data_IF_341620873676
#
_entry.id   IF_341620873676
#
_cell.length_a   1.000
_cell.length_b   1.000
_cell.length_c   1.000
_cell.angle_alpha   90.00
_cell.angle_beta   90.00
_cell.angle_gamma   90.00
#
_symmetry.space_group_name_H-M   'P 1'
#
loop_
_entity.id
_entity.type
_entity.pdbx_description
1 polymer ?
#
# COMPACT_ATOMS: atom_id res chain seq x y z
N UNK A 1 -5.52 -15.41 -29.07
CA UNK A 1 -4.74 -14.61 -28.88
C UNK A 1 -4.59 -14.87 -27.57
N UNK A 2 -3.98 -15.37 -26.67
CA UNK A 2 -3.72 -15.78 -25.45
C UNK A 2 -3.61 -14.05 -24.50
N UNK A 3 -4.07 -14.17 -23.93
CA UNK A 3 -4.19 -13.32 -22.48
C UNK A 3 -3.35 -14.40 -21.83
N UNK A 4 -1.64 -13.19 -21.93
CA UNK A 4 -0.60 -13.70 -20.26
C UNK A 4 -1.03 -13.01 -19.14
N UNK A 5 -2.24 -13.94 -18.31
CA UNK A 5 -2.21 -12.98 -17.26
C UNK A 5 -0.81 -13.31 -16.36
N UNK A 6 0.02 -12.47 -16.24
CA UNK A 6 1.22 -13.10 -15.48
C UNK A 6 0.73 -12.15 -14.17
N UNK A 7 -0.13 -13.22 -13.47
CA UNK A 7 -0.26 -13.56 -12.17
C UNK A 7 1.20 -12.87 -10.93
N UNK A 8 1.59 -12.49 -10.74
CA UNK A 8 2.99 -12.57 -9.73
C UNK A 8 1.93 -12.22 -8.50
N UNK A 9 1.77 -13.90 -7.96
CA UNK A 9 1.40 -14.20 -6.65
C UNK A 9 2.50 -13.36 -5.87
N UNK A 10 2.61 -12.34 -5.14
CA UNK A 10 3.63 -12.05 -4.47
C UNK A 10 3.12 -13.10 -2.97
N UNK A 11 4.01 -14.05 -3.28
CA UNK A 11 4.31 -14.95 -1.77
C UNK A 11 4.58 -13.89 -0.90
N UNK A 12 3.16 -13.46 0.00
CA UNK A 12 4.02 -13.00 1.12
C UNK A 12 4.69 -13.82 2.40
N UNK A 13 6.01 -13.84 2.18
CA UNK A 13 6.50 -14.36 3.02
C UNK A 13 6.76 -13.65 4.57
N UNK A 14 5.28 -13.66 5.61
CA UNK A 14 5.02 -13.32 6.86
C UNK A 14 6.34 -13.10 7.63
N UNK A 15 7.29 -11.86 7.95
CA UNK A 15 7.60 -12.65 9.20
C UNK A 15 7.43 -13.02 10.86
N UNK A 16 8.03 -13.32 11.48
CA UNK A 16 7.37 -13.76 12.54
C UNK A 16 8.77 -13.16 13.71
N UNK A 17 7.62 -12.90 14.83
CA UNK A 17 8.25 -12.35 15.55
C UNK A 17 8.38 -13.26 17.12
N UNK A 18 9.27 -13.68 17.51
CA UNK A 18 9.90 -14.64 18.63
C UNK A 18 10.63 -13.73 19.74
N UNK A 19 10.34 -13.58 20.67
CA UNK A 19 10.91 -13.48 21.67
C UNK A 19 12.00 -11.91 21.47
N UNK A 20 11.57 -10.61 20.53
CA UNK A 20 11.99 -9.59 21.01
C UNK A 20 13.19 -9.99 19.22
N UNK A 21 13.09 -10.92 18.55
CA UNK A 21 13.60 -11.12 17.06
C UNK A 21 12.73 -11.78 16.25
N UNK A 22 12.75 -10.88 15.00
CA UNK A 22 12.17 -11.08 13.89
C UNK A 22 12.71 -12.14 12.96
N UNK A 23 12.12 -12.61 12.64
CA UNK A 23 12.70 -14.28 11.49
C UNK A 23 11.89 -13.79 10.19
N UNK A 24 12.41 -12.71 8.98
CA UNK A 24 12.51 -12.89 7.88
C UNK A 24 13.00 -13.88 6.90
N UNK A 25 12.25 -14.60 6.15
CA UNK A 25 13.32 -16.20 5.29
C UNK A 25 13.35 -15.20 4.40
N UNK A 26 14.62 -15.01 4.27
CA UNK A 26 15.20 -14.73 2.81
C UNK A 26 15.31 -15.75 1.44
N UNK A 27 14.39 -15.20 0.37
CA UNK A 27 15.33 -16.32 -0.47
C UNK A 27 16.58 -16.36 -0.82
N UNK A 28 16.89 -17.65 -0.95
CA UNK A 28 18.61 -17.90 -0.95
C UNK A 28 18.81 -17.33 -2.33
N UNK A 29 17.43 -17.12 -3.30
CA UNK A 29 18.26 -17.18 -4.91
C UNK A 29 18.31 -15.11 -4.78
N UNK A 30 17.68 -14.14 -3.87
CA UNK A 30 18.43 -13.11 -3.46
C UNK A 30 19.41 -12.26 -3.04
N UNK A 31 20.58 -13.09 -2.95
CA UNK A 31 21.81 -12.87 -2.24
C UNK A 31 22.96 -12.14 -3.64
N UNK A 32 23.23 -10.47 -3.78
CA UNK A 32 23.53 -10.69 -4.39
C UNK A 32 24.16 -10.16 -3.31
N UNK A 33 25.82 -10.28 -3.52
CA UNK A 33 27.18 -10.03 -3.00
C UNK A 33 27.82 -8.58 -3.64
N UNK A 34 27.75 -7.49 -2.71
CA UNK A 34 27.90 -6.47 -3.50
C UNK A 34 29.43 -5.52 -2.58
N UNK A 35 30.20 -5.04 -3.30
CA UNK A 35 31.56 -4.46 -2.30
C UNK A 35 31.13 -3.54 -1.66
N UNK A 36 32.31 -3.25 -0.02
CA UNK A 36 31.76 -2.34 0.22
C UNK A 36 32.06 -0.99 0.42
N UNK A 37 32.76 -0.73 -0.53
CA UNK A 37 33.30 0.40 -1.49
C UNK A 37 32.01 0.87 -2.12
N UNK A 38 31.54 -0.28 -2.97
CA UNK A 38 30.08 0.18 -4.18
C UNK A 38 29.29 0.40 -3.17
N UNK A 39 28.73 0.26 -1.46
CA UNK A 39 27.65 0.18 -1.02
C UNK A 39 27.38 1.55 -0.17
N UNK A 40 29.11 2.34 0.18
CA UNK A 40 29.60 3.33 0.74
C UNK A 40 28.83 4.20 -0.71
N UNK A 41 29.70 3.98 -1.46
CA UNK A 41 29.14 5.22 -2.59
C UNK A 41 27.92 5.45 -3.04
N UNK A 42 26.96 4.27 -3.12
CA UNK A 42 25.78 4.19 -3.47
C UNK A 42 24.65 5.25 -2.26
N UNK A 43 25.27 4.80 -1.25
CA UNK A 43 25.03 5.51 -0.02
C UNK A 43 25.08 7.26 -0.15
N UNK A 44 26.05 7.37 -0.33
CA UNK A 44 26.90 8.57 -0.61
C UNK A 44 25.97 9.84 -1.55
N UNK A 45 25.01 9.01 -2.37
CA UNK A 45 24.53 9.75 -3.65
C UNK A 45 22.93 10.14 -3.01
N UNK A 46 23.00 11.61 -3.14
CA UNK A 46 22.22 12.15 -2.56
C UNK A 46 20.93 12.37 -3.69
N UNK A 47 19.44 11.36 -3.51
CA UNK A 47 18.10 11.64 -3.99
C UNK A 47 17.49 12.45 -4.04
N UNK A 48 17.30 13.35 -4.95
CA UNK A 48 16.05 14.40 -4.87
C UNK A 48 14.44 13.79 -4.20
N UNK A 49 14.16 15.19 -3.34
CA UNK A 49 13.41 14.83 -2.39
C UNK A 49 11.75 14.56 -3.42
N UNK A 50 11.74 15.08 -4.71
CA UNK A 50 10.57 15.13 -5.76
C UNK A 50 11.15 14.18 -6.64
N UNK A 51 9.86 13.22 -6.78
CA UNK A 51 9.70 12.37 -7.97
C UNK A 51 9.75 12.88 -9.12
N UNK A 52 9.62 14.64 -9.73
CA UNK A 52 9.82 15.05 -11.09
C UNK A 52 11.25 15.04 -10.84
N UNK A 53 11.74 15.48 -10.17
CA UNK A 53 13.25 15.68 -10.97
C UNK A 53 13.91 14.86 -10.68
N UNK A 54 13.89 13.32 -10.29
CA UNK A 54 14.37 12.08 -10.87
C UNK A 54 13.91 11.65 -12.15
N UNK A 55 12.74 12.11 -12.67
CA UNK A 55 11.96 11.55 -14.19
C UNK A 55 12.93 12.46 -14.72
N UNK A 56 13.07 13.88 -14.92
CA UNK A 56 13.37 14.68 -15.67
C UNK A 56 14.73 14.19 -15.60
N UNK A 57 15.68 13.95 -14.63
CA UNK A 57 17.45 13.56 -14.65
C UNK A 57 16.97 12.36 -15.73
N UNK A 58 16.33 11.32 -15.67
CA UNK A 58 16.30 10.10 -16.07
C UNK A 58 15.98 10.59 -17.84
N UNK A 59 15.04 11.08 -18.13
CA UNK A 59 14.66 11.45 -19.50
C UNK A 59 15.69 12.18 -19.71
N UNK A 60 16.83 13.27 -19.25
CA UNK A 60 17.86 13.75 -19.89
C UNK A 60 19.22 13.03 -19.94
N UNK A 61 19.34 11.79 -19.27
CA UNK A 61 20.24 10.42 -19.43
C UNK A 61 19.30 9.62 -20.55
N UNK A 62 19.12 9.88 -21.33
CA UNK A 62 17.87 8.99 -22.07
C UNK A 62 17.57 7.86 -21.75
N UNK A 63 17.17 7.68 -20.09
CA UNK A 63 16.17 6.57 -19.36
C UNK A 63 15.07 6.92 -19.87
N UNK A 64 14.29 5.70 -19.86
CA UNK A 64 12.74 6.33 -20.16
C UNK A 64 12.33 5.99 -18.44
N UNK A 65 11.74 7.07 -17.66
CA UNK A 65 11.31 7.07 -16.29
C UNK A 65 9.36 6.12 -16.13
N UNK A 66 10.18 5.07 -14.92
CA UNK A 66 9.21 3.69 -15.12
C UNK A 66 7.48 5.20 -14.62
N UNK A 67 7.79 5.92 -14.45
CA UNK A 67 6.26 6.67 -13.00
C UNK A 67 6.25 7.65 -14.40
N UNK A 68 5.01 8.60 -14.48
CA UNK A 68 5.01 10.17 -14.76
C UNK A 68 4.02 10.39 -13.93
N UNK A 69 4.88 11.15 -12.77
CA UNK A 69 4.35 12.15 -11.43
C UNK A 69 3.38 13.71 -12.10
N UNK A 70 3.51 14.00 -12.62
CA UNK A 70 3.45 15.15 -13.91
C UNK A 70 1.79 14.71 -14.01
N UNK A 71 1.64 13.69 -14.36
CA UNK A 71 -0.27 13.77 -14.94
C UNK A 71 -0.96 13.05 -13.68
N UNK A 72 -0.01 11.92 -12.77
CA UNK A 72 -0.57 12.05 -12.10
C UNK A 72 -1.12 12.87 -10.83
N UNK A 73 -0.24 14.02 -10.61
CA UNK A 73 -0.68 15.26 -9.80
C UNK A 73 -1.57 16.00 -10.42
N UNK A 74 -1.47 15.99 -11.41
CA UNK A 74 -2.62 16.86 -12.86
C UNK A 74 -4.04 15.96 -12.23
N UNK A 75 -4.06 14.69 -12.43
CA UNK A 75 -5.27 13.82 -12.44
C UNK A 75 -5.71 13.92 -10.93
N UNK A 76 -4.70 14.24 -9.74
CA UNK A 76 -5.31 14.07 -8.72
C UNK A 76 -5.78 15.35 -8.40
N UNK A 77 -5.40 16.55 -8.69
CA UNK A 77 -5.81 17.71 -8.39
C UNK A 77 -7.52 17.85 -9.51
N UNK A 78 -7.52 17.54 -10.59
CA UNK A 78 -8.83 17.34 -11.32
C UNK A 78 -9.31 16.37 -10.54
N UNK A 79 -9.61 15.50 -9.67
CA UNK A 79 -10.72 14.29 -9.10
C UNK A 79 -10.75 15.28 -7.70
N UNK A 80 -9.75 15.93 -7.40
CA UNK A 80 -10.02 16.56 -5.58
C UNK A 80 -11.01 17.38 -6.00
N UNK A 81 -11.29 18.30 -7.32
CA UNK A 81 -12.23 19.57 -7.41
C UNK A 81 -13.38 19.06 -7.50
N UNK A 82 -13.88 17.54 -7.49
CA UNK A 82 -14.87 16.68 -7.40
C UNK A 82 -15.82 16.62 -6.48
N UNK A 83 -14.99 16.56 -5.38
CA UNK A 83 -16.11 16.34 -4.01
C UNK A 83 -15.80 17.78 -2.86
N UNK A 84 -16.47 18.17 -3.23
CA UNK A 84 -17.30 19.07 -2.14
C UNK A 84 -18.72 18.42 -2.46
N UNK A 85 -19.03 17.51 -1.98
CA UNK A 85 -20.57 17.24 -1.75
C UNK A 85 -20.29 16.98 -0.11
N UNK A 86 -20.15 18.36 0.25
CA UNK A 86 -20.97 18.64 1.22
C UNK A 86 -22.19 18.20 2.63
N UNK A 87 -21.35 17.24 3.27
CA UNK A 87 -21.90 16.16 3.91
C UNK A 87 -22.98 16.89 4.31
N UNK A 88 -24.18 16.89 3.75
CA UNK A 88 -25.68 17.10 4.55
C UNK A 88 -25.77 15.78 5.77
N UNK A 89 -25.18 16.53 6.91
CA UNK A 89 -25.44 15.66 7.94
C UNK A 89 -26.96 14.71 7.72
N UNK A 90 -27.16 13.95 7.34
CA UNK A 90 -28.83 13.91 6.98
C UNK A 90 -28.71 12.48 8.44
N UNK A 91 -29.44 13.41 9.54
CA UNK A 91 -29.45 12.79 11.45
C UNK A 91 -30.75 11.74 10.66
N UNK A 92 -29.99 10.63 10.50
CA UNK A 92 -30.35 9.07 10.61
C UNK A 92 -30.99 9.11 12.06
N UNK A 93 -32.37 9.27 12.30
CA UNK A 93 -32.66 8.41 13.54
C UNK A 93 -32.50 7.24 13.64
N UNK A 94 -32.38 6.66 14.73
CA UNK A 94 -32.16 5.29 14.79
C UNK A 94 -33.23 4.49 14.54
N UNK A 95 -32.81 4.14 13.79
CA UNK A 95 -34.18 3.12 12.87
C UNK A 95 -33.64 1.80 12.79
N UNK A 96 -34.66 1.17 14.01
CA UNK A 96 -34.78 0.06 14.50
C UNK A 96 -33.48 -1.50 14.35
N UNK A 97 -33.38 -1.56 15.49
CA UNK A 97 -32.36 -2.95 15.56
C UNK A 97 -32.04 -4.06 14.52
N UNK A 98 -31.70 -3.95 13.60
CA UNK A 98 -31.39 -4.55 12.58
C UNK A 98 -31.29 -6.38 13.57
N UNK A 99 -31.99 -7.55 13.40
CA UNK A 99 -31.78 -8.82 14.09
C UNK A 99 -30.03 -9.24 14.24
N UNK A 100 -29.62 -8.88 14.83
CA UNK A 100 -28.44 -9.62 15.32
C UNK A 100 -28.86 -10.87 15.99
N UNK A 101 -29.00 -11.97 14.76
CA UNK A 101 -29.58 -13.02 15.05
C UNK A 101 -28.56 -14.07 14.55
N UNK A 102 -27.36 -14.10 15.06
CA UNK A 102 -26.36 -15.30 14.60
C UNK A 102 -26.90 -16.53 15.45
N UNK A 103 -27.77 -17.26 15.20
CA UNK A 103 -28.92 -18.55 16.36
C UNK A 103 -27.67 -19.52 16.56
N UNK A 104 -26.54 -19.16 16.13
CA UNK A 104 -25.35 -20.01 16.85
C UNK A 104 -24.56 -19.97 18.02
N UNK A 105 -24.68 -18.92 18.12
CA UNK A 105 -23.64 -18.00 19.40
C UNK A 105 -24.44 -17.57 20.68
N UNK A 106 -25.23 -18.74 21.35
CA UNK A 106 -26.16 -18.70 22.35
C UNK A 106 -25.86 -17.61 23.77
N UNK A 107 -23.88 -17.63 23.79
CA UNK A 107 -23.59 -17.23 24.88
C UNK A 107 -24.02 -15.23 24.84
N UNK A 108 -24.64 -15.22 23.92
CA UNK A 108 -24.94 -13.66 22.85
C UNK A 108 -25.66 -13.09 23.84
N UNK A 109 -26.60 -14.21 24.65
CA UNK A 109 -27.81 -13.50 25.30
C UNK A 109 -28.16 -14.28 27.00
N UNK A 110 -26.84 -14.25 27.07
CA UNK A 110 -26.90 -15.10 28.86
C UNK A 110 -27.16 -13.35 29.96
N UNK A 111 -26.99 -12.28 28.69
CA UNK A 111 -27.24 -10.98 29.99
C UNK A 111 -28.00 -10.02 29.63
N UNK A 112 -28.71 -10.63 28.55
CA UNK A 112 -29.97 -9.38 28.30
C UNK A 112 -31.30 -9.95 29.05
N UNK A 113 -31.38 -10.63 30.18
CA UNK A 113 -32.74 -11.22 30.94
C UNK A 113 -32.74 -10.16 32.05
N UNK A 114 -33.21 -9.09 32.23
CA UNK A 114 -33.92 -8.68 33.76
C UNK A 114 -35.60 -8.19 33.10
#
# INVERSE_FOLDING_TARGET
FGCYQTSIRSRSFGCYQNHGYIACPNDPKSIIKVDDDLRKLFRGIELPRDMLDIEKYLQMNGMMPASNTAKRREAAQVKGIFSEKKIKNKKRGIRKIHNLANPHIPELYENLGS
#
